data_IF_898487854081
#
_entry.id   IF_898487854081
#
_cell.length_a   1.000
_cell.length_b   1.000
_cell.length_c   1.000
_cell.angle_alpha   90.00
_cell.angle_beta   90.00
_cell.angle_gamma   90.00
#
_symmetry.space_group_name_H-M   'P 1'
#
loop_
_entity.id
_entity.type
_entity.pdbx_description
1 polymer ?
#
# COMPACT_ATOMS: atom_id res chain seq x y z
N UNK A 1 -19.01 4.20 17.21
CA UNK A 1 -18.42 3.15 16.37
C UNK A 1 -18.85 1.97 16.05
N UNK A 2 -18.94 0.86 14.80
CA UNK A 2 -19.11 -0.23 14.96
C UNK A 2 -18.60 -1.51 15.52
N UNK A 3 -19.10 -1.77 16.72
CA UNK A 3 -18.91 -2.76 17.44
C UNK A 3 -19.10 -4.43 17.20
N UNK A 4 -18.73 -5.26 17.25
CA UNK A 4 -18.38 -6.76 16.97
C UNK A 4 -17.00 -7.30 16.48
N UNK A 5 -17.43 -9.07 16.52
CA UNK A 5 -16.39 -9.74 16.38
C UNK A 5 -16.10 -9.63 14.96
N UNK A 6 -15.00 -9.63 14.97
CA UNK A 6 -14.01 -9.29 13.41
C UNK A 6 -13.72 -10.81 13.06
N UNK A 7 -13.03 -11.60 13.88
CA UNK A 7 -12.96 -12.61 13.84
C UNK A 7 -13.31 -13.80 14.94
N UNK A 8 -13.44 -15.56 14.42
CA UNK A 8 -13.69 -16.06 15.86
C UNK A 8 -13.06 -17.17 15.29
N UNK A 9 -12.30 -18.06 15.97
CA UNK A 9 -11.25 -19.87 15.87
C UNK A 9 -12.80 -20.29 17.16
N UNK A 10 -13.41 -21.52 16.75
CA UNK A 10 -14.57 -22.14 17.60
C UNK A 10 -14.52 -23.38 17.08
N UNK A 11 -14.61 -24.73 18.20
CA UNK A 11 -15.27 -26.09 17.39
C UNK A 11 -16.44 -26.02 16.59
N UNK A 12 -17.26 -26.47 15.79
CA UNK A 12 -18.13 -27.07 15.00
C UNK A 12 -19.44 -27.59 15.73
N UNK A 13 -18.44 -28.14 16.29
CA UNK A 13 -18.84 -29.69 17.04
C UNK A 13 -18.28 -29.65 18.45
N UNK A 14 -19.47 -31.05 19.62
CA UNK A 14 -18.77 -31.21 20.51
C UNK A 14 -17.05 -31.83 20.15
N UNK A 15 -16.26 -31.12 21.41
CA UNK A 15 -14.95 -31.22 21.29
C UNK A 15 -14.19 -32.11 22.77
N UNK A 16 -13.53 -32.72 22.74
CA UNK A 16 -12.65 -33.26 23.70
C UNK A 16 -11.98 -31.74 25.15
N UNK A 17 -11.96 -32.27 26.01
CA UNK A 17 -11.47 -31.59 27.25
C UNK A 17 -10.09 -31.22 26.82
N UNK A 18 -9.09 -32.05 26.86
CA UNK A 18 -7.58 -32.41 26.92
C UNK A 18 -7.01 -31.56 25.58
N UNK A 19 -7.02 -32.28 24.51
CA UNK A 19 -6.41 -31.27 23.58
C UNK A 19 -6.89 -30.17 23.29
N UNK A 20 -7.78 -29.65 22.93
CA UNK A 20 -8.76 -28.01 22.55
C UNK A 20 -7.45 -27.07 23.49
N UNK A 21 -7.78 -27.34 24.85
CA UNK A 21 -6.57 -26.87 26.49
C UNK A 21 -5.15 -26.75 26.14
N UNK A 22 -4.60 -27.57 25.19
CA UNK A 22 -3.36 -27.35 24.41
C UNK A 22 -3.14 -26.22 23.85
N UNK A 23 -3.79 -26.69 22.77
CA UNK A 23 -4.32 -26.00 21.98
C UNK A 23 -4.44 -24.20 22.28
N UNK A 24 -5.47 -23.87 22.72
CA UNK A 24 -5.38 -22.58 23.98
C UNK A 24 -4.02 -22.09 24.62
N UNK A 25 -3.68 -22.67 25.43
CA UNK A 25 -2.18 -22.71 26.21
C UNK A 25 -1.52 -22.03 25.02
N UNK A 26 -0.79 -23.23 23.97
CA UNK A 26 -0.08 -22.34 22.90
C UNK A 26 -0.36 -20.61 22.20
N UNK A 27 -1.69 -20.57 22.13
CA UNK A 27 -1.97 -19.76 21.92
C UNK A 27 -1.84 -18.51 22.44
N UNK A 28 -2.54 -18.51 24.05
CA UNK A 28 -1.71 -17.65 24.64
C UNK A 28 -0.43 -17.18 24.94
N UNK A 29 0.54 -18.56 25.02
CA UNK A 29 2.20 -18.19 24.91
C UNK A 29 2.33 -17.56 23.99
N UNK A 30 2.18 -17.71 22.91
CA UNK A 30 2.54 -16.82 21.92
C UNK A 30 2.06 -15.37 21.66
N UNK A 31 0.54 -15.27 22.36
CA UNK A 31 -0.07 -13.78 22.51
C UNK A 31 1.05 -13.11 23.26
N UNK A 32 1.72 -14.03 24.65
CA UNK A 32 2.60 -13.09 25.42
C UNK A 32 3.71 -13.00 25.30
N UNK A 33 4.07 -13.56 23.80
CA UNK A 33 5.29 -13.32 23.16
C UNK A 33 6.41 -14.25 24.18
N UNK A 34 5.52 -15.69 24.50
CA UNK A 34 6.59 -16.30 25.49
C UNK A 34 7.81 -16.94 24.13
N UNK A 35 7.65 -16.84 23.35
CA UNK A 35 8.45 -17.69 22.42
C UNK A 35 9.59 -16.67 21.38
N UNK A 36 10.78 -16.27 21.66
CA UNK A 36 11.41 -15.43 20.62
C UNK A 36 11.94 -15.14 19.05
N UNK A 37 11.36 -16.72 18.95
CA UNK A 37 11.69 -17.16 17.56
C UNK A 37 10.67 -17.80 16.88
N UNK A 38 9.03 -17.53 17.56
CA UNK A 38 8.02 -17.76 17.34
C UNK A 38 6.87 -16.77 17.29
N UNK A 39 7.17 -15.53 17.20
CA UNK A 39 6.52 -14.52 17.54
C UNK A 39 4.79 -14.35 15.89
N UNK A 40 4.22 -14.35 16.62
CA UNK A 40 2.59 -14.38 15.88
C UNK A 40 2.11 -12.83 15.64
N UNK A 41 1.28 -12.21 14.69
CA UNK A 41 0.61 -11.28 15.05
C UNK A 41 -0.55 -11.40 14.84
N UNK A 42 -0.64 -12.32 13.25
CA UNK A 42 -2.28 -12.54 12.82
C UNK A 42 -3.24 -13.29 13.89
N UNK A 43 -4.23 -13.30 13.66
CA UNK A 43 -5.36 -14.17 14.34
C UNK A 43 -5.19 -15.78 14.02
N UNK A 44 -4.94 -15.72 12.67
CA UNK A 44 -4.94 -16.74 11.58
C UNK A 44 -3.32 -17.80 12.06
N UNK A 45 -2.34 -16.94 12.36
CA UNK A 45 -0.83 -17.56 12.53
C UNK A 45 -1.02 -18.08 14.21
N UNK A 46 -1.72 -17.76 15.12
CA UNK A 46 -1.66 -17.73 16.30
C UNK A 46 -2.80 -19.02 16.37
N UNK A 47 -3.97 -19.15 15.99
CA UNK A 47 -4.56 -20.38 15.97
C UNK A 47 -3.97 -21.10 15.37
N UNK A 48 -3.68 -21.31 14.11
CA UNK A 48 -3.10 -22.34 13.25
C UNK A 48 -1.40 -22.58 14.26
N UNK A 49 -0.49 -22.25 14.99
CA UNK A 49 0.06 -22.60 15.59
C UNK A 49 -0.45 -23.69 17.12
N UNK A 50 -1.24 -22.82 17.53
CA UNK A 50 -2.29 -23.54 18.53
C UNK A 50 -2.99 -25.40 18.38
N UNK A 51 -3.54 -25.41 16.76
CA UNK A 51 -3.59 -26.85 16.03
C UNK A 51 -2.49 -27.24 16.18
N UNK A 52 -1.33 -26.69 15.46
CA UNK A 52 -0.36 -27.82 15.65
C UNK A 52 0.29 -28.53 16.89
N UNK A 53 0.34 -27.61 17.41
CA UNK A 53 0.91 -27.96 18.99
C UNK A 53 -0.17 -29.15 19.54
N UNK A 54 -1.34 -29.02 19.51
CA UNK A 54 -2.49 -29.90 19.80
C UNK A 54 -2.16 -31.15 19.01
N UNK A 55 -1.63 -30.95 17.87
CA UNK A 55 -1.38 -32.23 16.74
C UNK A 55 -0.09 -33.12 17.50
N UNK A 56 0.79 -31.92 17.59
CA UNK A 56 2.14 -33.11 18.48
C UNK A 56 2.65 -32.95 18.96
N UNK A 57 1.04 -33.11 20.22
CA UNK A 57 1.06 -33.41 21.80
C UNK A 57 0.31 -34.77 21.63
N UNK A 58 -1.21 -34.73 20.86
CA UNK A 58 -2.06 -35.38 20.99
C UNK A 58 -2.29 -36.39 19.54
N UNK A 59 -1.40 -36.34 18.87
CA UNK A 59 -1.48 -37.32 17.28
C UNK A 59 -2.64 -37.10 16.84
N UNK A 60 -3.23 -38.32 16.20
CA UNK A 60 -4.76 -38.08 15.76
C UNK A 60 -5.65 -37.78 16.54
N UNK A 61 -5.59 -37.78 17.96
CA UNK A 61 -6.58 -37.10 18.72
C UNK A 61 -6.88 -35.57 18.52
N UNK A 62 -5.44 -35.04 18.34
CA UNK A 62 -5.12 -33.89 17.95
C UNK A 62 -6.10 -33.27 16.22
N UNK A 63 -5.35 -34.39 15.76
CA UNK A 63 -6.22 -34.06 14.41
C UNK A 63 -7.34 -33.79 14.24
N UNK A 64 -8.16 -35.00 14.99
CA UNK A 64 -9.25 -34.70 14.69
C UNK A 64 -10.08 -33.61 15.38
N UNK A 65 -9.47 -32.97 16.49
CA UNK A 65 -10.27 -32.01 16.98
C UNK A 65 -9.70 -30.83 16.33
N UNK A 66 -8.40 -30.59 15.75
CA UNK A 66 -8.31 -29.60 14.35
C UNK A 66 -9.36 -29.59 13.37
N UNK A 67 -9.75 -31.08 12.98
CA UNK A 67 -10.85 -30.82 12.75
C UNK A 67 -12.06 -30.38 12.08
N UNK A 68 -12.45 -30.46 13.76
CA UNK A 68 -13.54 -29.59 14.24
C UNK A 68 -13.71 -28.06 14.36
N UNK A 69 -12.47 -27.15 14.31
CA UNK A 69 -12.66 -26.04 14.72
C UNK A 69 -12.23 -25.32 13.39
N UNK A 70 -12.97 -24.36 13.31
CA UNK A 70 -13.27 -23.35 12.04
C UNK A 70 -12.98 -22.13 12.28
N UNK A 71 -12.00 -21.33 11.46
CA UNK A 71 -11.74 -19.68 11.78
C UNK A 71 -13.01 -18.65 11.02
N UNK A 72 -13.80 -18.54 11.53
CA UNK A 72 -14.56 -17.33 10.50
C UNK A 72 -13.90 -16.11 10.79
N UNK A 73 -14.08 -15.38 9.66
CA UNK A 73 -13.57 -14.06 9.24
C UNK A 73 -12.21 -13.96 8.74
N UNK A 74 -11.27 -12.63 8.95
CA UNK A 74 -10.54 -12.43 8.42
C UNK A 74 -9.19 -13.15 9.23
N UNK A 75 -8.50 -14.05 8.45
CA UNK A 75 -7.09 -14.91 9.56
C UNK A 75 -5.64 -13.77 9.43
N UNK A 76 -5.87 -12.75 8.47
CA UNK A 76 -4.67 -11.36 8.36
C UNK A 76 -4.32 -10.66 9.58
N UNK A 77 -5.97 -10.83 10.21
CA UNK A 77 -6.41 -9.46 11.21
C UNK A 77 -5.00 -9.95 12.35
N UNK A 78 -4.03 -8.37 12.34
CA UNK A 78 -3.80 -8.81 13.58
C UNK A 78 -4.14 -8.30 15.38
N UNK A 79 -4.05 -9.27 16.18
CA UNK A 79 -4.07 -9.26 17.33
C UNK A 79 -3.49 -7.52 18.17
N UNK A 80 -4.08 -6.72 18.78
CA UNK A 80 -3.87 -6.02 19.86
C UNK A 80 -3.42 -6.55 21.35
N UNK A 81 -2.14 -6.59 21.76
CA UNK A 81 -2.35 -6.92 22.87
C UNK A 81 -1.96 -5.90 24.00
N UNK A 82 -1.92 -4.60 23.17
CA UNK A 82 -0.87 -3.51 24.20
C UNK A 82 -2.49 -2.42 23.83
N UNK A 83 -2.01 -1.14 24.44
CA UNK A 83 -2.66 -0.19 24.13
C UNK A 83 -1.50 0.67 22.76
N UNK A 84 -2.76 0.83 21.84
CA UNK A 84 -1.63 1.29 20.93
C UNK A 84 -0.70 2.58 20.98
N UNK A 85 0.48 2.74 20.56
CA UNK A 85 1.82 3.39 20.86
C UNK A 85 1.22 4.30 19.24
N UNK A 86 2.03 5.85 19.35
CA UNK A 86 2.05 6.56 18.10
C UNK A 86 3.34 6.54 17.47
N UNK A 87 3.10 6.19 15.80
CA UNK A 87 3.37 5.88 15.13
C UNK A 87 4.69 7.06 14.78
N UNK A 88 6.02 7.58 14.28
CA UNK A 88 6.10 8.90 13.96
C UNK A 88 6.75 8.48 12.82
N UNK A 89 6.13 8.50 11.90
CA UNK A 89 6.32 8.87 9.80
C UNK A 89 6.50 10.19 9.44
N UNK A 90 7.10 9.90 8.76
CA UNK A 90 7.57 10.67 7.17
C UNK A 90 7.17 10.80 6.19
N UNK A 91 6.91 11.34 5.44
CA UNK A 91 6.69 11.00 4.13
C UNK A 91 6.31 12.35 2.92
N UNK A 92 6.65 12.69 1.74
CA UNK A 92 6.05 13.40 0.51
C UNK A 92 4.64 14.04 0.52
N UNK A 93 4.32 14.62 1.36
CA UNK A 93 2.86 15.00 1.40
C UNK A 93 2.44 14.93 -0.48
N UNK A 94 3.11 14.93 -1.45
CA UNK A 94 2.69 13.92 -2.98
C UNK A 94 3.50 13.41 -3.26
N UNK A 95 2.86 12.19 -4.66
CA UNK A 95 3.91 11.63 -5.22
C UNK A 95 3.49 11.96 -6.54
N UNK A 96 4.81 12.08 -7.28
CA UNK A 96 4.41 12.07 -8.92
C UNK A 96 3.86 10.96 -9.26
N UNK A 97 3.54 11.06 -10.39
CA UNK A 97 2.80 9.99 -10.96
C UNK A 97 3.54 8.98 -11.75
N UNK A 98 4.90 9.41 -12.05
CA UNK A 98 5.78 8.58 -13.13
C UNK A 98 6.56 7.81 -12.27
N UNK A 99 6.74 8.41 -10.61
CA UNK A 99 7.92 7.57 -10.05
C UNK A 99 8.10 6.36 -9.77
N UNK A 100 6.77 5.69 -9.81
CA UNK A 100 6.90 4.23 -9.85
C UNK A 100 6.90 3.77 -8.13
N UNK A 101 7.16 4.13 -7.25
CA UNK A 101 7.40 3.90 -5.90
C UNK A 101 7.51 5.44 -4.93
N UNK A 102 7.15 5.01 -3.95
CA UNK A 102 7.01 6.29 -2.75
C UNK A 102 7.30 5.76 -1.29
N UNK A 103 8.33 6.72 -0.69
CA UNK A 103 9.12 6.33 0.63
C UNK A 103 8.10 6.82 1.53
N UNK A 104 8.61 6.12 2.50
CA UNK A 104 7.85 6.51 3.64
C UNK A 104 8.52 5.74 5.10
N UNK A 105 9.36 7.08 5.84
CA UNK A 105 10.09 6.82 6.78
C UNK A 105 9.20 6.65 7.99
N UNK A 106 9.88 5.65 8.61
CA UNK A 106 9.54 5.08 10.34
C UNK A 106 10.77 5.77 11.46
N UNK A 107 9.88 5.99 12.30
CA UNK A 107 11.40 6.56 13.01
C UNK A 107 10.88 5.81 14.10
N UNK A 108 11.75 5.47 15.06
CA UNK A 108 11.48 4.28 15.65
C UNK A 108 11.68 2.65 16.02
N UNK A 109 11.12 2.16 16.77
CA UNK A 109 11.46 0.39 16.77
C UNK A 109 10.04 -0.34 16.79
N UNK A 110 9.27 -0.51 16.00
CA UNK A 110 8.18 -0.85 15.72
C UNK A 110 8.71 -2.67 15.32
N UNK A 111 7.46 -3.27 16.01
CA UNK A 111 7.05 -4.18 14.56
C UNK A 111 6.27 -4.26 13.95
N UNK A 112 6.36 -5.36 12.65
CA UNK A 112 5.66 -5.84 11.64
C UNK A 112 4.71 -4.49 10.84
N UNK A 113 5.45 -2.98 10.67
CA UNK A 113 4.72 -2.11 10.39
C UNK A 113 4.76 -2.15 8.79
N UNK A 114 3.95 -1.81 7.84
CA UNK A 114 3.70 -1.65 6.72
C UNK A 114 2.72 -0.23 6.36
N UNK A 115 3.32 0.00 5.38
CA UNK A 115 2.82 1.06 4.70
C UNK A 115 2.10 0.93 3.08
N UNK A 116 0.91 1.71 3.13
CA UNK A 116 0.25 0.79 2.15
C UNK A 116 -0.19 2.40 1.41
N UNK A 117 -0.19 2.34 -0.14
CA UNK A 117 -1.45 3.20 -1.08
C UNK A 117 -2.56 3.05 -1.81
N UNK A 118 -3.76 3.51 -1.51
CA UNK A 118 -4.98 2.80 -2.21
C UNK A 118 -5.56 4.21 -2.34
N UNK A 119 -6.84 3.97 -3.67
CA UNK A 119 -7.53 4.80 -3.79
C UNK A 119 -9.12 4.31 -4.16
N UNK A 120 -10.12 5.09 -3.46
CA UNK A 120 -11.34 4.58 -3.78
C UNK A 120 -11.55 3.52 -2.64
N UNK A 121 -10.72 3.11 -1.95
CA UNK A 121 -10.77 1.41 -1.46
C UNK A 121 -9.83 0.13 -2.38
N UNK A 122 -9.38 0.63 -3.47
CA UNK A 122 -8.68 0.12 -4.72
C UNK A 122 -7.04 0.30 -3.99
N UNK A 123 -6.88 -1.04 -4.35
CA UNK A 123 -4.79 -1.72 -3.83
C UNK A 123 -4.27 -0.82 -4.75
N UNK A 124 -3.36 0.05 -4.65
CA UNK A 124 -2.03 0.22 -5.54
C UNK A 124 -1.05 0.09 -5.02
N UNK A 125 -0.38 -0.48 -3.69
CA UNK A 125 0.64 -1.07 -3.51
C UNK A 125 0.96 -0.95 -1.74
N UNK A 126 1.90 -1.93 -1.25
CA UNK A 126 2.41 -1.60 0.08
C UNK A 126 3.97 -1.91 -0.08
N UNK A 127 4.32 -1.83 1.47
CA UNK A 127 5.74 -1.98 1.70
C UNK A 127 5.64 -2.24 3.43
N UNK A 128 6.79 -3.35 3.66
CA UNK A 128 6.54 -3.58 5.11
C UNK A 128 8.00 -3.13 5.46
N UNK A 129 8.22 -2.44 6.74
CA UNK A 129 9.56 -1.54 7.06
C UNK A 129 10.49 -3.17 7.06
N UNK A 130 11.17 -1.53 6.45
CA UNK A 130 12.81 -2.32 6.28
C UNK A 130 13.76 -0.97 6.43
N UNK A 131 15.08 -1.36 7.48
CA UNK A 131 15.69 -0.41 7.83
C UNK A 131 15.20 0.95 8.15
N UNK A 132 14.14 1.12 8.58
CA UNK A 132 13.39 2.60 8.81
C UNK A 132 12.49 3.11 7.53
N UNK A 133 12.43 2.25 6.50
CA UNK A 133 11.90 3.11 5.80
C UNK A 133 10.94 2.11 4.48
N UNK A 134 9.00 2.25 4.48
CA UNK A 134 8.53 1.57 3.38
C UNK A 134 8.57 1.70 1.90
N UNK A 135 9.64 0.94 1.05
CA UNK A 135 9.40 2.09 0.29
C UNK A 135 8.29 1.26 -0.99
N UNK A 136 7.30 1.67 -1.08
CA UNK A 136 6.31 1.20 -2.00
C UNK A 136 5.89 1.14 -3.51
N UNK A 137 5.97 -0.04 -4.21
CA UNK A 137 6.44 -0.17 -5.60
C UNK A 137 4.63 0.10 -5.76
N UNK A 138 4.24 0.96 -7.09
CA UNK A 138 3.13 1.06 -7.82
C UNK A 138 2.86 0.16 -8.67
N UNK A 139 1.67 -0.86 -8.49
CA UNK A 139 1.84 -1.82 -9.93
C UNK A 139 0.64 -1.05 -10.73
N UNK A 140 0.03 0.08 -10.60
CA UNK A 140 -0.41 0.94 -11.46
C UNK A 140 -0.30 2.38 -11.67
N UNK A 141 -0.42 2.90 -12.90
CA UNK A 141 -0.19 4.07 -12.97
C UNK A 141 -1.43 5.02 -12.57
N UNK A 142 -0.74 6.11 -11.68
CA UNK A 142 -1.88 6.83 -10.82
C UNK A 142 -1.54 7.97 -11.52
N UNK A 143 -1.93 8.60 -12.61
CA UNK A 143 -1.76 9.83 -13.65
C UNK A 143 -3.10 10.48 -13.08
N UNK A 144 -4.16 9.25 -13.70
CA UNK A 144 -5.70 9.85 -13.31
C UNK A 144 -6.00 10.12 -12.06
N UNK A 145 -5.37 10.30 -11.24
CA UNK A 145 -6.10 10.30 -9.41
C UNK A 145 -5.40 11.77 -9.24
N UNK A 146 -6.25 12.47 -8.42
CA UNK A 146 -6.09 13.42 -7.80
C UNK A 146 -5.35 13.42 -6.32
N UNK A 147 -5.71 12.47 -5.82
CA UNK A 147 -5.41 11.90 -4.17
C UNK A 147 -5.05 10.58 -4.14
N UNK A 148 -4.08 9.97 -3.58
CA UNK A 148 -3.97 8.60 -3.12
C UNK A 148 -4.45 8.72 -1.42
N UNK A 149 -4.77 7.57 -0.96
CA UNK A 149 -4.65 7.55 0.85
C UNK A 149 -3.39 6.59 1.09
N UNK A 150 -3.06 7.17 1.86
CA UNK A 150 -1.60 6.42 2.54
C UNK A 150 -2.32 6.04 3.98
N UNK A 151 -1.75 4.61 3.93
CA UNK A 151 -2.36 4.13 5.60
C UNK A 151 -1.30 3.46 5.86
N UNK A 152 -0.60 3.39 7.19
CA UNK A 152 0.40 2.96 8.09
C UNK A 152 -0.09 2.47 9.23
N UNK A 153 0.06 0.98 9.71
CA UNK A 153 -0.18 0.61 11.19
C UNK A 153 1.13 -0.60 11.00
N UNK A 154 0.66 -0.73 12.23
CA UNK A 154 1.87 -2.20 12.71
C UNK A 154 1.31 -2.66 13.93
N UNK A 155 1.99 -3.65 14.71
CA UNK A 155 1.85 -4.47 15.52
C UNK A 155 1.19 -3.50 17.16
N UNK A 156 0.53 -3.16 17.84
CA UNK A 156 0.28 -2.41 19.18
C UNK A 156 0.48 -0.86 18.40
N UNK A 157 -0.06 -0.35 17.42
CA UNK A 157 -0.06 1.07 16.89
C UNK A 157 -0.64 1.47 16.46
N UNK A 158 -0.99 2.99 16.68
CA UNK A 158 -2.37 3.95 16.60
C UNK A 158 -1.76 3.70 14.72
N UNK A 159 -2.62 3.51 13.75
CA UNK A 159 -3.01 3.34 12.61
C UNK A 159 -3.31 5.04 12.18
N UNK A 160 -2.27 5.32 11.11
CA UNK A 160 -2.42 6.53 10.24
C UNK A 160 -3.07 6.27 9.28
N UNK A 161 -3.71 7.52 8.58
CA UNK A 161 -4.56 7.67 7.52
C UNK A 161 -4.04 8.60 7.22
N UNK A 162 -3.41 9.21 6.22
CA UNK A 162 -3.16 10.78 5.71
C UNK A 162 -3.65 10.86 4.07
N UNK A 163 -3.94 11.94 3.73
CA UNK A 163 -3.90 12.05 1.67
C UNK A 163 -2.72 12.62 1.45
N UNK A 164 -2.51 11.64 0.28
CA UNK A 164 -1.01 11.91 -0.64
C UNK A 164 -1.64 12.88 -1.82
N UNK A 165 -1.43 13.81 -2.61
CA UNK A 165 -1.57 14.34 -3.74
C UNK A 165 -0.79 13.76 -4.59
N UNK A 166 -1.83 13.27 -5.39
CA UNK A 166 -0.98 13.04 -7.01
C UNK A 166 -0.44 14.72 -7.80
N UNK A 167 0.43 14.39 -7.95
CA UNK A 167 0.97 16.16 -7.81
C UNK A 167 1.55 15.87 -8.78
N UNK A 168 1.65 16.97 -10.35
CA UNK A 168 2.71 16.89 -11.31
C UNK A 168 3.93 17.02 -10.75
N UNK A 169 4.87 16.53 -11.24
CA UNK A 169 6.58 16.97 -10.93
C UNK A 169 7.08 18.51 -11.92
N UNK A 170 5.97 18.82 -12.40
CA UNK A 170 6.41 20.07 -13.25
C UNK A 170 5.78 21.16 -13.20
N UNK A 171 5.72 22.01 -12.11
CA UNK A 171 5.37 23.16 -11.13
C UNK A 171 5.36 24.22 -12.14
N UNK A 172 4.03 24.64 -12.47
CA UNK A 172 3.75 25.99 -13.63
C UNK A 172 3.31 25.38 -14.99
N UNK A 173 3.89 24.00 -15.33
CA UNK A 173 3.59 23.51 -16.56
C UNK A 173 2.09 23.52 -16.67
N UNK A 174 1.70 23.50 -18.38
CA UNK A 174 0.04 23.81 -18.47
C UNK A 174 0.53 22.63 -19.71
N UNK A 175 -0.98 21.96 -20.24
CA UNK A 175 -1.11 21.24 -21.78
C UNK A 175 -0.55 22.31 -22.57
N UNK A 176 0.41 22.01 -23.39
CA UNK A 176 0.77 22.34 -24.58
C UNK A 176 2.22 24.20 -24.01
N UNK A 177 2.49 24.16 -22.69
CA UNK A 177 3.61 24.94 -22.24
C UNK A 177 5.13 23.52 -22.27
N UNK A 178 5.73 23.98 -23.71
CA UNK A 178 7.16 22.72 -24.04
C UNK A 178 7.72 23.44 -22.91
N UNK A 179 8.04 24.91 -22.56
CA UNK A 179 9.27 25.92 -22.55
C UNK A 179 9.35 25.90 -20.99
N UNK A 180 8.25 25.50 -19.87
CA UNK A 180 7.93 25.89 -18.82
C UNK A 180 7.45 27.65 -18.15
N UNK A 181 7.57 28.08 -19.50
CA UNK A 181 6.72 29.44 -18.69
C UNK A 181 5.76 30.38 -18.64
N UNK A 182 4.84 28.65 -18.44
CA UNK A 182 3.27 29.11 -18.26
C UNK A 182 2.68 30.08 -19.16
N UNK A 183 3.26 30.33 -20.39
CA UNK A 183 2.29 31.06 -21.45
C UNK A 183 2.57 30.15 -22.86
N UNK A 184 1.43 29.60 -23.15
CA UNK A 184 1.24 28.48 -24.85
C UNK A 184 1.73 30.25 -25.78
N UNK A 185 2.64 29.70 -26.44
CA UNK A 185 2.59 30.54 -27.47
C UNK A 185 3.64 29.85 -28.32
N UNK A 186 3.90 30.54 -29.74
CA UNK A 186 4.91 29.93 -30.90
C UNK A 186 6.13 28.99 -30.50
N UNK A 187 6.97 29.60 -29.41
CA UNK A 187 8.08 28.83 -29.53
C UNK A 187 7.88 27.70 -28.28
N UNK A 188 6.71 27.00 -27.81
CA UNK A 188 6.17 25.89 -27.65
C UNK A 188 6.11 25.24 -28.68
N UNK A 189 5.47 25.37 -29.97
CA UNK A 189 5.93 24.96 -30.80
C UNK A 189 6.64 24.86 -31.99
N UNK A 190 7.55 25.53 -31.79
CA UNK A 190 8.69 25.73 -32.29
C UNK A 190 9.70 24.35 -31.33
N UNK A 191 9.37 23.93 -29.93
CA UNK A 191 10.17 23.07 -28.88
C UNK A 191 9.75 21.41 -29.12
N UNK A 192 7.80 21.49 -29.77
CA UNK A 192 7.55 20.54 -29.71
C UNK A 192 7.82 20.13 -31.24
N UNK A 193 7.89 20.38 -32.63
CA UNK A 193 8.69 20.30 -33.39
C UNK A 193 9.69 19.98 -33.37
N UNK A 194 11.07 20.60 -32.51
CA UNK A 194 12.71 19.69 -32.34
C UNK A 194 12.15 18.59 -31.63
N UNK A 195 11.01 18.55 -30.80
CA UNK A 195 11.29 17.44 -30.12
C UNK A 195 10.72 16.11 -30.98
N UNK A 196 9.83 16.44 -31.68
CA UNK A 196 9.02 15.44 -32.91
C UNK A 196 9.89 14.88 -34.02
N UNK A 197 11.09 15.96 -34.69
CA UNK A 197 11.75 15.63 -34.97
C UNK A 197 13.61 14.83 -34.62
N UNK A 198 13.26 14.91 -33.78
CA UNK A 198 14.26 13.99 -32.85
C UNK A 198 15.62 14.68 -32.58
N UNK A 199 15.38 15.92 -32.71
CA UNK A 199 16.57 17.19 -32.58
C UNK A 199 16.72 17.30 -31.00
N UNK A 200 15.93 17.19 -30.39
CA UNK A 200 15.77 17.60 -28.90
C UNK A 200 14.94 16.70 -28.14
N UNK A 201 15.77 15.71 -26.80
CA UNK A 201 15.25 14.88 -26.40
C UNK A 201 14.07 15.56 -25.18
N UNK A 202 13.19 15.27 -25.25
CA UNK A 202 11.91 16.09 -24.25
C UNK A 202 12.39 15.21 -22.70
N UNK A 203 12.17 16.62 -21.59
CA UNK A 203 12.05 16.24 -20.43
C UNK A 203 10.78 15.41 -19.96
N UNK A 204 10.48 14.90 -18.74
CA UNK A 204 9.23 14.22 -18.04
C UNK A 204 8.00 14.96 -18.26
N UNK A 205 8.38 16.69 -17.93
CA UNK A 205 7.26 17.62 -18.00
C UNK A 205 7.17 17.56 -19.57
N UNK A 206 7.48 17.78 -20.43
CA UNK A 206 7.43 17.60 -22.02
C UNK A 206 7.09 16.69 -22.40
N UNK A 207 7.03 15.35 -21.66
CA UNK A 207 6.11 13.95 -22.08
C UNK A 207 5.06 14.12 -21.32
N UNK A 208 4.98 14.59 -19.94
CA UNK A 208 3.31 15.17 -20.25
C UNK A 208 2.30 16.28 -20.44
N UNK A 209 3.28 17.05 -21.23
CA UNK A 209 2.29 17.99 -21.17
C UNK A 209 2.19 18.42 -22.76
N UNK A 210 2.76 17.77 -23.32
CA UNK A 210 3.37 18.16 -25.05
C UNK A 210 2.72 16.86 -25.65
N UNK A 211 1.92 15.57 -25.33
CA UNK A 211 0.86 14.89 -25.77
C UNK A 211 -0.48 15.53 -25.76
N UNK A 212 -0.96 15.96 -26.11
CA UNK A 212 -1.84 17.09 -26.50
C UNK A 212 -3.53 16.37 -27.15
N UNK A 213 -3.09 15.21 -27.78
CA UNK A 213 -4.27 14.31 -28.29
C UNK A 213 -4.36 13.16 -27.19
N UNK A 214 -3.46 12.62 -26.27
CA UNK A 214 -3.26 11.67 -25.15
C UNK A 214 -3.61 9.94 -26.20
N UNK A 215 -2.62 10.23 -27.07
CA UNK A 215 -2.41 8.87 -27.57
C UNK A 215 -1.63 8.18 -27.77
N UNK A 216 -0.48 9.19 -26.52
CA UNK A 216 0.80 8.28 -26.31
C UNK A 216 2.28 8.41 -26.86
N UNK A 217 1.72 9.23 -28.18
CA UNK A 217 2.60 9.21 -29.23
C UNK A 217 3.11 10.75 -29.45
N UNK A 218 4.39 10.64 -29.49
CA UNK A 218 4.65 12.85 -29.55
C UNK A 218 4.87 12.58 -31.52
N UNK A 219 3.94 13.18 -31.84
CA UNK A 219 3.49 13.18 -33.72
C UNK A 219 3.41 14.27 -33.72
N UNK A 220 2.94 14.61 -35.11
CA UNK A 220 2.62 15.86 -35.79
C UNK A 220 1.18 16.26 -35.18
N UNK A 221 0.18 15.18 -34.31
CA UNK A 221 -1.07 15.23 -34.38
C UNK A 221 -0.93 16.06 -33.33
N UNK A 222 0.00 16.42 -31.97
CA UNK A 222 0.06 17.09 -31.15
C UNK A 222 0.98 18.22 -31.61
N UNK A 223 1.37 18.43 -32.35
CA UNK A 223 1.63 20.09 -32.82
C UNK A 223 0.58 20.67 -33.60
N UNK A 224 -0.19 19.87 -34.47
CA UNK A 224 -1.63 20.16 -34.82
C UNK A 224 -2.22 20.85 -34.10
N UNK A 225 -2.89 19.93 -32.90
CA UNK A 225 -3.47 19.89 -31.33
C UNK A 225 -3.29 21.82 -30.96
N UNK A 226 -1.51 22.01 -30.57
CA UNK A 226 -1.27 23.30 -30.42
C UNK A 226 -1.23 24.09 -30.85
N UNK A 227 -1.41 23.92 -32.39
CA UNK A 227 -1.44 25.44 -33.02
C UNK A 227 -3.31 25.85 -33.35
N UNK A 228 -3.67 24.73 -33.24
CA UNK A 228 -5.47 24.68 -33.16
C UNK A 228 -5.69 25.83 -31.91
N UNK A 229 -5.11 25.53 -30.75
CA UNK A 229 -4.94 26.17 -29.41
C UNK A 229 -4.77 27.76 -29.64
N UNK A 230 -3.90 27.71 -30.09
CA UNK A 230 -2.71 28.75 -30.08
C UNK A 230 -3.50 29.98 -31.14
N UNK A 231 -4.25 29.38 -32.24
CA UNK A 231 -4.93 30.47 -33.26
C UNK A 231 -6.22 30.64 -32.73
N UNK A 232 -7.13 29.52 -31.92
CA UNK A 232 -8.32 29.86 -31.36
C UNK A 232 -9.19 28.56 -32.45
#
# INVERSE_FOLDING_TARGET
SPTGAIATFMSTVYQAWAPPMEAQDEMVDILVENYANNRKYSFGGISWNGCLKMNDEYGSSGDDETDHWTLFGDPSVELRTNSPSDLSVTHNGSIDPFEGAYEVIISGSHDNVVAALSHDGEYLGAAYENNGSCVIQLEENISNYSSLILTVTGCNTATIIEDVTVGTSCPGYIAGDMNGDSIINVQDIVLLVNIVLGTVTPNDCQIEFGDLNSDGIFNILDIVSLVSEILG
#
